data_IF_328745512556
#
_entry.id   IF_328745512556
#
_cell.length_a   1.000
_cell.length_b   1.000
_cell.length_c   1.000
_cell.angle_alpha   90.00
_cell.angle_beta   90.00
_cell.angle_gamma   90.00
#
_symmetry.space_group_name_H-M   'P 1'
#
loop_
_entity.id
_entity.type
_entity.pdbx_description
1 polymer ?
#
# COMPACT_ATOMS: atom_id res chain seq x y z
N UNK A 1 -8.66 0.18 -4.40
CA UNK A 1 -9.28 1.15 -3.71
C UNK A 1 -7.91 1.80 -2.19
N UNK A 2 -6.97 2.70 -2.15
CA UNK A 2 -6.41 3.11 -0.92
C UNK A 2 -5.02 2.41 -0.33
N UNK A 3 -4.74 1.58 -1.57
CA UNK A 3 -3.44 0.83 -1.45
C UNK A 3 -2.32 2.26 -1.59
N UNK A 4 -2.11 2.87 -2.33
CA UNK A 4 -1.01 4.22 -2.32
C UNK A 4 -1.74 4.96 -1.63
N UNK A 5 -2.65 5.04 -0.94
CA UNK A 5 -2.86 6.26 0.44
C UNK A 5 -2.33 5.19 1.79
N UNK A 6 -2.54 3.73 2.21
CA UNK A 6 -2.06 3.23 2.96
C UNK A 6 -0.48 3.28 2.90
N UNK A 7 0.16 3.29 1.83
CA UNK A 7 1.90 3.56 1.16
C UNK A 7 2.61 4.74 1.86
N UNK A 8 1.97 6.05 1.59
CA UNK A 8 1.91 7.40 1.54
C UNK A 8 1.95 7.38 3.77
N UNK A 9 0.34 6.68 4.22
CA UNK A 9 0.69 6.81 5.61
C UNK A 9 1.70 6.12 6.00
N UNK A 10 2.35 5.29 5.87
CA UNK A 10 3.18 4.27 6.24
C UNK A 10 4.79 5.06 6.05
N UNK A 11 4.89 6.00 4.88
CA UNK A 11 5.74 6.68 4.71
C UNK A 11 6.33 7.85 5.89
N UNK A 12 5.06 8.39 6.04
CA UNK A 12 4.80 9.37 6.84
C UNK A 12 5.23 9.08 8.76
N UNK A 13 4.39 7.89 8.60
CA UNK A 13 5.04 7.19 9.76
C UNK A 13 6.84 7.02 9.75
N UNK A 14 7.58 6.40 8.91
CA UNK A 14 8.98 6.14 8.95
C UNK A 14 9.20 7.97 9.07
N UNK A 15 9.15 8.96 8.19
CA UNK A 15 9.25 10.53 8.71
C UNK A 15 9.35 10.63 10.59
N UNK A 16 8.25 10.43 10.90
CA UNK A 16 7.93 11.34 11.82
C UNK A 16 8.93 10.05 13.07
N UNK A 17 8.16 8.41 12.98
CA UNK A 17 9.03 7.43 14.04
C UNK A 17 9.99 6.70 14.00
N UNK A 18 10.36 6.76 12.56
CA UNK A 18 11.39 5.49 12.51
C UNK A 18 12.27 5.82 11.45
N UNK A 19 12.77 7.18 11.63
CA UNK A 19 13.70 7.94 9.99
C UNK A 19 15.06 6.97 9.85
N UNK A 20 14.93 6.84 8.34
CA UNK A 20 16.04 6.18 7.52
C UNK A 20 16.15 6.05 6.41
N UNK A 21 17.00 5.88 5.47
CA UNK A 21 17.17 6.13 4.15
C UNK A 21 15.85 5.47 3.33
N UNK A 22 15.49 6.14 2.84
CA UNK A 22 14.18 5.71 1.66
C UNK A 22 14.15 5.55 0.81
N UNK A 23 13.60 4.88 -0.24
CA UNK A 23 13.76 4.58 -1.98
C UNK A 23 12.45 4.79 -1.90
N UNK A 24 11.73 5.12 -2.69
CA UNK A 24 10.36 4.97 -3.23
C UNK A 24 10.35 4.97 -4.50
N UNK A 25 10.00 3.75 -5.21
CA UNK A 25 10.02 3.55 -7.02
C UNK A 25 8.70 3.52 -7.45
N UNK A 26 8.28 4.55 -8.80
CA UNK A 26 7.66 4.19 -9.41
C UNK A 26 7.57 3.41 -10.79
N UNK A 27 6.69 3.45 -11.64
CA UNK A 27 6.87 2.57 -13.27
C UNK A 27 8.40 3.49 -13.61
N UNK A 28 7.99 4.44 -14.32
CA UNK A 28 8.84 5.56 -14.84
C UNK A 28 9.01 6.63 -13.74
N UNK A 29 10.07 7.29 -14.37
CA UNK A 29 10.86 8.30 -13.84
C UNK A 29 10.12 9.70 -13.80
N UNK A 30 9.36 9.82 -14.66
CA UNK A 30 8.05 11.02 -14.39
C UNK A 30 7.41 10.73 -13.85
N UNK A 31 6.51 9.86 -13.71
CA UNK A 31 6.26 9.38 -12.42
C UNK A 31 6.23 9.20 -11.18
N UNK A 32 7.64 9.17 -10.88
CA UNK A 32 8.30 8.97 -9.67
C UNK A 32 7.76 10.44 -9.32
N UNK A 33 8.53 11.11 -10.27
CA UNK A 33 8.37 12.94 -10.09
C UNK A 33 7.05 13.99 -9.87
N UNK A 34 6.41 13.23 -10.42
CA UNK A 34 4.77 13.24 -10.03
C UNK A 34 4.45 12.78 -9.07
N UNK A 35 4.90 11.51 -8.24
CA UNK A 35 4.40 11.46 -7.20
C UNK A 35 4.98 12.17 -5.94
N UNK A 36 6.33 12.55 -6.12
CA UNK A 36 7.40 13.26 -5.19
C UNK A 36 6.58 14.51 -5.23
N UNK A 37 6.38 15.51 -6.42
CA UNK A 37 5.64 16.92 -6.29
C UNK A 37 4.74 17.44 -5.85
N UNK A 38 3.38 15.91 -6.42
CA UNK A 38 1.45 16.31 -6.59
C UNK A 38 1.55 15.81 -5.46
N UNK A 39 1.88 14.56 -4.91
CA UNK A 39 1.21 13.95 -3.99
C UNK A 39 2.31 13.66 -2.48
N UNK A 40 3.53 13.10 -2.52
CA UNK A 40 4.43 13.34 -1.22
C UNK A 40 4.54 14.82 -0.56
N UNK A 41 4.87 15.53 -1.44
CA UNK A 41 5.41 16.91 -1.12
C UNK A 41 4.13 18.22 -0.52
N UNK A 42 2.91 17.66 -0.97
CA UNK A 42 2.14 18.03 -0.22
C UNK A 42 0.88 17.37 1.12
N UNK A 43 1.84 16.60 0.99
CA UNK A 43 1.10 15.26 2.68
C UNK A 43 1.91 16.20 3.41
N UNK A 44 3.03 16.07 3.01
CA UNK A 44 3.97 16.51 4.07
C UNK A 44 3.96 17.75 4.46
N UNK A 45 3.60 19.11 3.65
CA UNK A 45 3.14 20.19 4.24
C UNK A 45 2.15 20.74 4.53
N UNK A 46 1.09 19.89 4.12
CA UNK A 46 -0.24 20.02 5.08
C UNK A 46 -0.47 19.52 6.72
N UNK A 47 0.46 18.45 6.67
CA UNK A 47 0.61 17.72 7.96
C UNK A 47 0.89 18.25 9.07
N UNK A 48 0.59 18.71 10.05
CA UNK A 48 1.03 19.65 11.27
C UNK A 48 1.55 18.79 11.84
N UNK A 49 2.18 17.19 12.33
CA UNK A 49 3.19 16.56 12.36
C UNK A 49 4.63 16.58 11.43
N UNK A 50 4.31 16.38 9.98
CA UNK A 50 5.20 15.98 9.59
C UNK A 50 6.34 17.12 8.49
N UNK A 51 5.16 18.28 8.61
CA UNK A 51 5.36 19.94 8.25
C UNK A 51 6.90 20.63 8.80
N UNK A 52 7.21 19.95 10.00
CA UNK A 52 8.16 20.23 10.83
C UNK A 52 9.66 19.81 11.11
N UNK A 53 9.58 19.11 9.63
CA UNK A 53 10.86 17.89 8.99
C UNK A 53 10.89 18.44 7.99
N UNK A 54 10.21 19.75 7.18
CA UNK A 54 10.60 19.89 6.22
C UNK A 54 12.29 20.60 5.96
N UNK A 55 13.08 21.14 5.61
CA UNK A 55 14.30 21.66 5.86
C UNK A 55 14.16 23.09 5.79
N UNK A 56 14.62 23.86 6.51
CA UNK A 56 14.54 25.18 6.15
C UNK A 56 15.01 26.25 4.68
N UNK A 57 16.00 25.32 4.18
CA UNK A 57 16.77 25.95 3.04
C UNK A 57 15.94 24.78 1.98
N UNK A 58 15.20 25.51 0.93
CA UNK A 58 14.34 24.66 0.27
C UNK A 58 15.32 23.59 -1.26
N UNK A 59 16.41 24.63 -1.23
CA UNK A 59 17.11 23.67 -2.24
C UNK A 59 17.56 21.55 -1.79
N UNK A 60 17.26 21.91 -0.57
CA UNK A 60 17.30 20.54 0.03
C UNK A 60 16.05 19.27 -0.28
N UNK A 61 15.10 20.14 -1.41
CA UNK A 61 14.01 19.55 -1.41
C UNK A 61 13.91 19.51 -3.29
N UNK A 62 14.71 18.32 -3.74
CA UNK A 62 14.55 18.04 -5.69
C UNK A 62 13.20 17.68 -5.59
N UNK A 63 13.12 17.43 -6.81
CA UNK A 63 11.70 16.65 -7.48
C UNK A 63 12.26 15.19 -7.07
N UNK A 64 13.55 14.99 -6.70
CA UNK A 64 13.92 13.66 -6.54
C UNK A 64 14.65 13.08 -5.17
N UNK A 65 14.82 14.08 -4.33
CA UNK A 65 15.42 13.47 -3.14
C UNK A 65 14.97 14.78 -1.92
N UNK A 66 14.28 14.52 -0.85
CA UNK A 66 14.10 14.93 0.17
C UNK A 66 15.51 15.15 1.06
N UNK A 67 16.15 15.35 1.71
CA UNK A 67 16.93 15.84 2.52
C UNK A 67 16.23 16.20 4.30
N UNK A 68 15.94 15.29 4.77
CA UNK A 68 15.73 15.68 6.25
C UNK A 68 16.79 15.75 6.78
N UNK A 69 16.57 16.40 8.26
CA UNK A 69 17.46 16.23 9.34
C UNK A 69 17.93 14.35 10.13
N UNK A 70 17.28 14.26 9.74
CA UNK A 70 17.64 12.62 10.18
C UNK A 70 16.85 11.49 8.94
N UNK A 71 16.77 11.74 8.32
CA UNK A 71 16.77 10.85 6.77
C UNK A 71 16.58 11.33 5.45
N UNK A 72 16.72 10.68 4.34
CA UNK A 72 16.94 11.09 3.04
C UNK A 72 15.82 10.41 2.25
N UNK A 73 14.67 11.30 1.81
CA UNK A 73 13.58 10.10 0.77
C UNK A 73 14.32 10.26 -0.64
N UNK A 74 14.50 8.98 -1.25
CA UNK A 74 14.60 9.36 -2.53
C UNK A 74 13.57 8.65 -3.28
N UNK A 75 13.19 9.14 -4.61
CA UNK A 75 12.21 8.68 -5.65
C UNK A 75 13.13 8.15 -6.98
N UNK A 76 12.91 7.01 -7.49
CA UNK A 76 13.16 6.33 -8.54
C UNK A 76 12.63 5.82 -9.55
N UNK A 77 12.68 5.76 -10.80
CA UNK A 77 11.36 4.94 -11.86
C UNK A 77 12.38 3.78 -11.91
N UNK A 78 11.48 2.62 -12.02
CA UNK A 78 11.80 1.46 -11.96
C UNK A 78 12.56 1.29 -13.51
N UNK A 79 12.76 1.90 -14.39
CA UNK A 79 13.45 2.04 -15.62
C UNK A 79 15.07 2.60 -15.41
N UNK A 80 15.29 3.08 -14.07
CA UNK A 80 17.15 3.66 -14.27
C UNK A 80 17.57 3.22 -13.08
N UNK A 81 18.49 2.24 -13.69
CA UNK A 81 19.22 1.17 -12.89
C UNK A 81 20.37 2.35 -11.95
N UNK A 82 20.75 3.17 -12.66
CA UNK A 82 21.81 4.35 -11.86
C UNK A 82 20.80 4.10 -10.55
N UNK A 83 19.47 5.11 -10.32
CA UNK A 83 19.12 5.19 -8.95
C UNK A 83 18.67 4.49 -8.33
N UNK A 84 18.39 3.10 -8.74
CA UNK A 84 18.15 1.77 -8.22
C UNK A 84 19.31 1.39 -7.04
N UNK A 85 20.26 1.75 -7.76
CA UNK A 85 21.68 0.78 -7.51
C UNK A 85 22.46 1.55 -6.30
N UNK A 86 22.54 2.56 -6.53
CA UNK A 86 23.42 4.08 -5.81
C UNK A 86 23.73 3.97 -4.90
N UNK A 87 22.96 3.88 -3.90
CA UNK A 87 22.56 4.34 -2.44
C UNK A 87 22.01 2.87 -1.38
N UNK A 88 22.61 2.76 -0.16
CA UNK A 88 21.97 2.07 0.91
C UNK A 88 20.57 2.44 1.43
N UNK A 89 19.43 1.17 1.23
CA UNK A 89 18.29 1.89 2.03
C UNK A 89 17.66 0.68 2.68
N UNK A 90 17.24 1.71 3.58
CA UNK A 90 16.43 1.22 5.01
C UNK A 90 15.15 0.62 4.46
N UNK A 91 14.06 1.68 3.95
CA UNK A 91 13.05 1.38 3.76
C UNK A 91 12.94 1.71 2.03
N UNK A 92 12.39 0.27 1.41
CA UNK A 92 11.80 0.28 0.00
C UNK A 92 10.41 0.30 -0.60
N UNK A 93 9.95 1.16 -1.13
CA UNK A 93 8.44 1.38 -1.47
C UNK A 93 8.11 1.22 -3.28
N UNK A 94 7.89 0.66 -3.33
CA UNK A 94 7.74 0.15 -4.82
C UNK A 94 5.99 -0.04 -5.14
N UNK A 95 5.26 1.07 -5.87
CA UNK A 95 4.22 1.55 -6.02
C UNK A 95 4.05 0.66 -7.34
N UNK A 96 2.61 0.12 -8.22
CA UNK A 96 2.20 -0.62 -8.82
C UNK A 96 3.41 -1.60 -9.91
N UNK A 97 4.18 -2.40 -9.35
CA UNK A 97 5.26 -3.14 -9.28
C UNK A 97 4.91 -4.05 -10.59
N UNK A 98 3.19 -4.43 -10.97
CA UNK A 98 3.14 -5.28 -12.46
C UNK A 98 3.41 -4.39 -13.54
N UNK A 99 3.38 -3.18 -13.34
CA UNK A 99 4.06 -2.24 -14.34
C UNK A 99 5.21 -2.13 -14.37
N UNK A 100 6.09 -2.58 -13.36
CA UNK A 100 7.90 -2.50 -13.85
C UNK A 100 8.12 -3.39 -15.52
N UNK A 101 9.38 -3.14 -15.98
CA UNK A 101 10.05 -3.76 -16.56
C UNK A 101 10.81 -5.36 -16.44
N UNK A 102 10.81 -6.40 -16.75
CA UNK A 102 11.36 -7.29 -16.70
C UNK A 102 13.07 -7.10 -16.35
N UNK A 103 13.54 -6.03 -17.45
CA UNK A 103 14.78 -5.44 -16.73
C UNK A 103 14.89 -4.35 -16.35
N UNK A 104 15.45 -3.27 -15.72
CA UNK A 104 16.24 -2.30 -15.38
C UNK A 104 17.44 -1.82 -16.65
N UNK A 105 16.95 -1.21 -17.82
CA UNK A 105 17.65 -1.46 -18.69
C UNK A 105 18.81 -2.64 -19.03
N UNK A 106 19.57 -2.49 -19.11
CA UNK A 106 20.43 -3.83 -19.59
C UNK A 106 20.74 -4.70 -18.77
N UNK A 107 20.49 -3.99 -17.22
CA UNK A 107 20.80 -4.89 -15.89
C UNK A 107 19.43 -5.98 -15.19
N UNK A 108 19.57 -6.03 -14.21
CA UNK A 108 18.63 -7.07 -13.24
C UNK A 108 17.22 -6.55 -13.57
N UNK A 109 16.39 -7.30 -12.66
CA UNK A 109 15.20 -6.94 -12.14
C UNK A 109 15.19 -5.53 -11.35
N UNK A 110 13.96 -4.66 -11.00
CA UNK A 110 14.51 -3.43 -10.34
C UNK A 110 14.15 -3.73 -9.16
N UNK A 111 13.41 -4.70 -9.25
CA UNK A 111 13.19 -4.98 -7.76
C UNK A 111 14.37 -5.52 -7.19
N UNK A 112 14.99 -6.43 -7.94
CA UNK A 112 15.87 -7.17 -7.37
C UNK A 112 17.25 -6.38 -7.27
N UNK A 113 17.56 -4.92 -8.27
CA UNK A 113 18.28 -4.44 -8.17
C UNK A 113 18.03 -3.18 -6.52
N UNK A 114 17.17 -2.60 -6.41
CA UNK A 114 16.80 -2.06 -5.20
C UNK A 114 16.79 -2.91 -4.03
N UNK A 115 16.04 -4.30 -3.78
CA UNK A 115 16.28 -4.97 -2.90
C UNK A 115 18.00 -5.30 -2.46
N UNK A 116 18.66 -5.56 -3.22
CA UNK A 116 20.31 -4.96 -3.09
C UNK A 116 20.86 -4.38 -1.84
N UNK A 117 20.50 -3.24 -2.50
CA UNK A 117 20.95 -2.12 -1.28
C UNK A 117 19.94 -1.96 0.12
N UNK A 118 19.02 -2.63 0.57
CA UNK A 118 18.72 -3.03 1.74
C UNK A 118 19.52 -4.23 2.71
N UNK A 119 20.86 -4.89 1.87
CA UNK A 119 21.32 -5.52 2.80
C UNK A 119 22.26 -4.88 3.52
N UNK A 120 22.61 -3.65 4.22
CA UNK A 120 23.39 -3.52 5.09
C UNK A 120 22.48 -2.90 6.10
N UNK A 121 21.35 -3.10 5.80
CA UNK A 121 20.30 -2.69 7.28
C UNK A 121 19.36 -4.41 7.50
N UNK A 122 20.03 -4.74 9.04
CA UNK A 122 19.10 -5.67 9.43
C UNK A 122 17.67 -5.42 9.57
N UNK A 123 17.16 -4.41 10.24
CA UNK A 123 15.81 -3.98 10.66
C UNK A 123 15.12 -2.89 9.21
N UNK A 124 15.59 -3.48 7.93
CA UNK A 124 14.91 -3.06 6.56
C UNK A 124 13.54 -3.61 6.40
N UNK A 125 12.92 -2.69 5.80
CA UNK A 125 11.35 -2.90 5.20
C UNK A 125 10.99 -2.67 3.81
N UNK A 126 10.14 -3.84 3.28
CA UNK A 126 10.46 -3.65 1.63
C UNK A 126 8.89 -3.86 1.93
N UNK A 127 8.05 -2.38 1.14
CA UNK A 127 6.69 -2.31 0.42
C UNK A 127 6.38 -2.55 -0.29
N UNK A 128 5.67 -3.48 -1.53
CA UNK A 128 5.18 -3.76 -2.49
C UNK A 128 3.49 -3.60 -2.95
N UNK A 129 3.74 -2.35 -3.75
CA UNK A 129 1.60 -2.35 -3.98
C UNK A 129 1.57 -2.27 -5.28
N UNK A 130 0.66 -3.28 -5.77
CA UNK A 130 0.13 -3.10 -7.23
C UNK A 130 -1.18 -3.74 -7.22
N UNK A 131 -2.10 -3.91 -8.66
CA UNK A 131 -3.12 -4.02 -8.65
C UNK A 131 -2.67 -5.31 -9.77
N UNK A 132 -2.95 -6.58 -8.73
CA UNK A 132 -2.56 -7.48 -10.15
C UNK A 132 -3.53 -7.61 -11.37
N UNK A 133 -1.96 -7.75 -12.57
CA UNK A 133 -2.64 -7.69 -14.00
C UNK A 133 -3.04 -9.38 -13.76
N UNK A 134 -2.04 -10.09 -13.93
CA UNK A 134 -1.79 -12.01 -14.68
C UNK A 134 -1.39 -12.33 -12.86
N UNK A 135 -1.63 -13.90 -13.28
CA UNK A 135 -1.11 -14.41 -12.08
C UNK A 135 0.27 -14.86 -12.66
N UNK A 136 1.10 -14.45 -13.29
CA UNK A 136 2.29 -14.52 -13.52
C UNK A 136 3.08 -13.00 -12.86
N UNK A 137 2.33 -12.41 -12.68
CA UNK A 137 2.56 -10.46 -11.85
C UNK A 137 3.45 -10.99 -10.88
N UNK A 138 4.20 -9.68 -10.90
CA UNK A 138 5.18 -9.84 -9.53
C UNK A 138 4.10 -9.78 -8.28
N UNK A 139 3.31 -8.68 -8.47
CA UNK A 139 2.69 -8.55 -6.91
C UNK A 139 1.82 -10.06 -6.37
N UNK A 140 0.89 -10.58 -7.71
CA UNK A 140 0.33 -11.95 -7.65
C UNK A 140 1.59 -13.32 -6.67
N UNK A 141 2.45 -13.21 -7.43
CA UNK A 141 4.40 -13.80 -7.03
C UNK A 141 4.41 -13.56 -5.67
N UNK A 142 4.17 -12.49 -5.24
CA UNK A 142 4.33 -12.34 -4.09
C UNK A 142 3.19 -12.29 -2.72
N UNK A 143 2.37 -12.72 -3.29
CA UNK A 143 1.16 -12.84 -2.98
C UNK A 143 1.05 -14.50 -2.37
N UNK A 144 1.20 -15.23 -3.63
CA UNK A 144 1.62 -16.24 -3.27
C UNK A 144 2.51 -17.28 -2.53
N UNK A 145 3.71 -16.23 -2.22
CA UNK A 145 4.52 -16.58 -1.43
C UNK A 145 4.03 -16.17 0.01
N UNK A 146 3.60 -15.13 0.37
CA UNK A 146 2.95 -14.42 1.88
C UNK A 146 2.20 -15.67 2.68
N UNK A 147 1.54 -15.42 3.90
CA UNK A 147 0.65 -15.52 4.63
C UNK A 147 -0.73 -15.68 3.72
N UNK A 148 -1.17 -15.07 3.00
CA UNK A 148 -1.86 -14.14 2.38
C UNK A 148 -3.24 -14.08 3.44
N UNK A 149 -2.98 -13.50 3.97
CA UNK A 149 -4.16 -12.39 5.02
C UNK A 149 -5.36 -12.22 4.31
N UNK A 150 -6.35 -12.38 4.83
CA UNK A 150 -7.17 -11.52 4.54
C UNK A 150 -7.93 -10.69 5.50
N UNK A 151 -8.89 -9.74 5.94
CA UNK A 151 -9.24 -8.95 6.79
C UNK A 151 -10.55 -9.53 6.80
N UNK A 152 -10.84 -9.82 8.10
CA UNK A 152 -12.01 -10.60 8.67
C UNK A 152 -12.62 -9.62 9.58
N UNK A 153 -13.98 -9.89 9.48
CA UNK A 153 -14.86 -8.65 9.94
C UNK A 153 -16.09 -9.82 11.28
N UNK A 154 -16.33 -9.62 11.92
CA UNK A 154 -17.66 -10.48 12.76
C UNK A 154 -18.58 -10.06 12.52
N UNK A 155 -19.62 -10.67 12.22
CA UNK A 155 -21.31 -10.77 12.12
C UNK A 155 -21.69 -10.27 13.50
N UNK A 156 -22.68 -8.73 13.14
CA UNK A 156 -23.21 -8.06 14.08
C UNK A 156 -23.95 -9.38 15.19
N UNK A 157 -24.47 -9.93 14.55
CA UNK A 157 -25.95 -10.76 14.69
C UNK A 157 -25.84 -12.27 15.30
N UNK A 158 -24.46 -12.86 14.83
CA UNK A 158 -24.12 -14.46 14.83
C UNK A 158 -22.75 -14.58 15.23
N UNK A 159 -22.10 -13.48 15.47
CA UNK A 159 -20.50 -13.27 15.54
C UNK A 159 -19.21 -14.27 15.08
N UNK A 160 -19.87 -14.87 13.56
CA UNK A 160 -19.04 -15.70 13.29
C UNK A 160 -18.01 -14.59 11.89
N UNK A 161 -17.02 -14.77 11.81
CA UNK A 161 -15.73 -13.83 11.52
C UNK A 161 -16.07 -14.03 9.31
N UNK A 162 -16.65 -13.35 8.95
CA UNK A 162 -16.29 -13.29 7.69
C UNK A 162 -15.28 -12.26 6.78
N UNK A 163 -15.26 -12.25 5.73
CA UNK A 163 -14.59 -11.32 4.78
C UNK A 163 -15.47 -11.10 3.61
N UNK A 164 -15.51 -9.81 4.23
CA UNK A 164 -16.72 -8.68 3.21
C UNK A 164 -16.83 -8.80 1.39
N UNK A 165 -17.56 -9.65 0.71
CA UNK A 165 -17.66 -10.04 -0.29
C UNK A 165 -18.39 -8.90 -0.92
N UNK A 166 -18.27 -8.63 -2.91
CA UNK A 166 -19.63 -7.43 -3.15
C UNK A 166 -20.70 -8.76 -3.60
N UNK A 167 -20.59 -9.99 -3.90
CA UNK A 167 -21.89 -10.18 -3.91
C UNK A 167 -22.44 -10.29 -3.29
N UNK A 168 -22.24 -10.42 -1.59
CA UNK A 168 -23.44 -10.52 -0.60
C UNK A 168 -23.78 -9.08 -0.41
N UNK A 169 -23.60 -7.90 -0.81
CA UNK A 169 -24.72 -6.82 -0.93
C UNK A 169 -25.59 -6.94 -1.85
N UNK A 170 -26.39 -6.67 -1.23
CA UNK A 170 -27.65 -6.76 -1.67
C UNK A 170 -28.65 -5.40 -1.60
N UNK A 171 -29.99 -5.06 -2.50
CA UNK A 171 -30.82 -4.36 -2.44
C UNK A 171 -32.43 -4.96 -2.88
N UNK A 172 -33.89 -4.15 -3.03
CA UNK A 172 -34.70 -4.48 -3.09
C UNK A 172 -34.99 -4.75 -4.68
N UNK A 173 -35.10 -6.54 -4.85
CA UNK A 173 -35.17 -6.73 -6.27
C UNK A 173 -36.19 -6.21 -7.74
N UNK A 174 -36.64 -5.06 -6.95
CA UNK A 174 -37.74 -4.15 -7.62
C UNK A 174 -36.94 -2.66 -8.01
N UNK A 175 -35.90 -2.72 -7.53
CA UNK A 175 -35.25 -1.31 -7.50
C UNK A 175 -33.78 -1.41 -8.36
N UNK A 176 -34.27 -0.88 -9.75
CA UNK A 176 -32.66 -1.05 -10.83
C UNK A 176 -32.26 0.38 -10.69
N UNK A 177 -31.97 1.58 -10.22
CA UNK A 177 -32.19 2.72 -10.70
C UNK A 177 -30.74 2.82 -9.21
N UNK A 178 -29.50 2.73 -9.81
CA UNK A 178 -28.12 3.14 -8.93
C UNK A 178 -27.63 4.23 -8.28
N UNK A 179 -28.71 5.42 -8.52
CA UNK A 179 -28.73 6.41 -7.81
C UNK A 179 -29.58 6.49 -7.03
N UNK A 180 -31.23 5.94 -6.72
CA UNK A 180 -32.05 5.50 -5.77
C UNK A 180 -31.32 4.76 -4.87
N UNK A 181 -30.69 3.82 -5.32
CA UNK A 181 -29.78 2.79 -4.01
C UNK A 181 -29.41 3.29 -2.99
N UNK A 182 -28.50 4.31 -3.98
CA UNK A 182 -26.88 4.94 -3.36
C UNK A 182 -27.93 6.37 -2.53
N UNK A 183 -28.78 6.98 -2.87
CA UNK A 183 -29.45 8.31 -2.64
C UNK A 183 -30.14 8.01 -1.30
N UNK A 184 -31.41 7.00 -1.25
CA UNK A 184 -31.90 6.34 -0.43
C UNK A 184 -31.46 5.31 1.06
N UNK A 185 -30.41 4.92 0.49
CA UNK A 185 -29.46 3.83 1.64
C UNK A 185 -30.44 2.58 0.86
N UNK A 186 -30.58 2.33 0.26
CA UNK A 186 -31.21 1.04 -0.05
C UNK A 186 -30.51 -0.70 -0.29
N UNK A 187 -29.18 -0.27 -0.22
CA UNK A 187 -28.51 -1.81 -0.17
C UNK A 187 -27.43 -1.84 1.48
N UNK A 188 -27.55 -3.43 1.54
CA UNK A 188 -27.42 -3.85 3.02
C UNK A 188 -26.52 -5.05 2.49
N UNK A 189 -25.43 -5.19 3.08
CA UNK A 189 -24.83 -6.86 3.65
C UNK A 189 -25.49 -7.67 4.14
N UNK A 190 -25.22 -8.78 3.56
CA UNK A 190 -26.18 -9.63 3.95
C UNK A 190 -24.91 -11.00 4.60
N UNK A 191 -25.22 -11.25 6.06
CA UNK A 191 -24.30 -12.62 6.48
C UNK A 191 -24.22 -13.64 5.87
N UNK A 192 -23.17 -13.95 5.37
CA UNK A 192 -22.83 -15.46 4.88
C UNK A 192 -23.43 -16.28 5.53
N UNK A 193 -23.75 -16.51 6.82
CA UNK A 193 -23.51 -17.38 7.81
C UNK A 193 -25.11 -17.42 8.58
N UNK A 194 -25.64 -16.39 8.58
CA UNK A 194 -26.57 -16.47 9.01
C UNK A 194 -28.06 -15.56 8.10
N UNK A 195 -27.93 -15.01 7.31
CA UNK A 195 -28.04 -14.56 6.18
C UNK A 195 -29.14 -13.07 6.86
N UNK A 196 -28.92 -12.38 8.11
CA UNK A 196 -29.40 -11.25 8.26
C UNK A 196 -28.48 -10.13 7.62
N UNK A 197 -29.14 -9.03 7.60
CA UNK A 197 -28.70 -7.66 7.17
C UNK A 197 -27.79 -7.27 7.76
N UNK A 198 -27.04 -6.22 7.58
CA UNK A 198 -26.30 -5.66 8.09
C UNK A 198 -26.01 -4.17 7.60
N UNK A 199 -26.09 -3.52 8.26
CA UNK A 199 -26.82 -1.94 8.12
C UNK A 199 -25.45 -1.24 7.36
N UNK A 200 -25.21 -0.34 6.89
CA UNK A 200 -24.20 0.50 6.39
C UNK A 200 -23.90 1.35 7.81
N UNK A 201 -24.78 1.94 8.83
CA UNK A 201 -24.79 2.56 10.11
C UNK A 201 -23.49 1.42 11.11
N UNK A 202 -24.06 -0.11 10.88
CA UNK A 202 -22.90 -1.12 11.34
C UNK A 202 -21.67 -1.31 11.15
N UNK A 203 -21.36 -0.57 9.77
CA UNK A 203 -19.67 -1.29 9.08
C UNK A 203 -18.63 -0.71 10.02
N UNK A 204 -19.14 0.90 10.59
CA UNK A 204 -17.72 1.56 11.12
C UNK A 204 -17.64 0.49 12.42
N UNK A 205 -18.13 -0.03 12.85
CA UNK A 205 -17.98 -0.72 13.96
C UNK A 205 -17.88 -2.03 13.94
N UNK A 206 -18.33 -3.02 12.97
CA UNK A 206 -17.43 -4.11 12.84
C UNK A 206 -16.11 -3.68 12.08
N UNK A 207 -15.97 -2.99 11.29
CA UNK A 207 -14.80 -2.75 10.65
C UNK A 207 -13.82 -2.36 11.98
N UNK A 208 -13.84 -1.54 13.21
CA UNK A 208 -12.73 -1.43 13.64
C UNK A 208 -12.54 -2.81 15.33
N UNK A 209 -13.74 -4.14 14.70
CA UNK A 209 -13.41 -5.26 15.23
C UNK A 209 -13.27 -6.21 14.39
N UNK A 210 -12.49 -6.19 12.87
CA UNK A 210 -12.31 -6.78 12.32
C UNK A 210 -10.44 -7.24 12.66
N UNK A 211 -10.11 -8.32 12.40
CA UNK A 211 -8.68 -8.75 12.12
C UNK A 211 -8.03 -9.46 10.79
N UNK A 212 -6.93 -9.29 11.09
CA UNK A 212 -6.00 -9.93 9.64
C UNK A 212 -5.87 -11.25 10.05
N UNK A 213 -6.37 -12.00 9.08
CA UNK A 213 -6.37 -13.45 9.15
C UNK A 213 -5.22 -14.46 8.56
N UNK A 214 -4.40 -15.07 8.72
CA UNK A 214 -3.60 -16.17 7.65
C UNK A 214 -4.45 -17.00 7.01
N UNK A 215 -4.80 -16.89 5.54
CA UNK A 215 -4.91 -18.32 5.23
C UNK A 215 -4.30 -19.18 4.93
N UNK A 216 -2.50 -19.06 4.62
CA UNK A 216 -1.95 -20.04 4.63
C UNK A 216 -1.28 -19.91 5.57
N UNK A 217 -1.17 -21.26 5.94
CA UNK A 217 -0.41 -21.54 7.30
C UNK A 217 1.09 -21.58 6.97
N UNK A 218 1.92 -20.68 7.46
CA UNK A 218 3.58 -20.48 8.07
C UNK A 218 3.93 -22.34 7.92
N UNK A 219 4.27 -22.69 6.70
CA UNK A 219 5.40 -23.84 6.51
C UNK A 219 6.24 -23.51 7.83
N UNK A 220 6.50 -24.32 8.93
CA UNK A 220 7.08 -23.83 9.47
C UNK A 220 9.04 -23.69 8.87
N UNK A 221 9.64 -22.54 9.15
CA UNK A 221 11.42 -22.42 8.56
C UNK A 221 11.49 -22.85 9.82
N UNK A 222 11.58 -24.52 9.93
CA UNK A 222 12.90 -25.20 11.03
C UNK A 222 13.88 -24.05 10.48
N UNK A 223 14.54 -23.41 11.34
CA UNK A 223 15.73 -23.20 11.89
C UNK A 223 17.34 -24.05 11.46
#
# INVERSE_FOLDING_TARGET
VGKTEAMYNMLGYVIDQDPGPTLMVSPRADDAKSVSYNRVRPMIEVSPILNKYLPENLDDITKLEYHFDRMILYFAGSNSPADLASRPIRYLFLDEVDKYPKFSGREADPIKLASERQKTFWNKKTIKVSTPTTREGYIFREYEKSDQRRFYVPCPHCGKLQVLVFGQIKWPREESSPERIKNERLAWYECFYCGKKIEDSQKQKIMLSGEWIPEKKEKNRNR
#
